data_IF_798299555188
#
_entry.id   IF_798299555188
#
_cell.length_a   1.000
_cell.length_b   1.000
_cell.length_c   1.000
_cell.angle_alpha   90.00
_cell.angle_beta   90.00
_cell.angle_gamma   90.00
#
_symmetry.space_group_name_H-M   'P 1'
#
loop_
_entity.id
_entity.type
_entity.pdbx_description
1 polymer ?
#
# COMPACT_ATOMS: atom_id res chain seq x y z
N UNK A 1 11.84 24.96 0.89
CA UNK A 1 11.66 24.19 1.88
C UNK A 1 12.52 23.23 3.27
N UNK A 2 12.59 23.87 4.37
CA UNK A 2 13.52 22.81 5.07
C UNK A 2 12.43 21.72 5.58
N UNK A 3 11.14 21.41 5.89
CA UNK A 3 10.60 21.04 6.26
C UNK A 3 9.70 19.89 4.56
N UNK A 4 9.72 18.47 4.95
CA UNK A 4 9.43 17.22 3.93
C UNK A 4 8.47 16.94 4.32
N UNK A 5 6.73 18.19 3.50
CA UNK A 5 5.34 16.81 4.10
C UNK A 5 5.53 16.00 3.06
N UNK A 6 4.92 14.86 4.03
CA UNK A 6 4.63 13.71 3.01
C UNK A 6 2.96 13.26 2.60
N UNK A 7 2.87 12.94 1.82
CA UNK A 7 1.27 12.27 1.88
C UNK A 7 1.18 10.77 2.33
N UNK A 8 0.24 10.90 3.50
CA UNK A 8 -0.77 10.09 3.79
C UNK A 8 -0.76 8.42 3.23
N UNK A 9 -0.12 7.69 3.70
CA UNK A 9 -0.14 6.39 3.00
C UNK A 9 -1.94 5.65 2.61
N UNK A 10 -2.56 5.87 3.82
CA UNK A 10 -3.75 5.10 3.78
C UNK A 10 -5.05 6.51 3.38
N UNK A 11 -4.38 7.74 2.90
CA UNK A 11 -5.56 8.60 2.92
C UNK A 11 -5.36 9.00 1.84
N UNK A 12 -4.31 8.53 0.73
CA UNK A 12 -4.62 8.69 -0.96
C UNK A 12 -5.92 8.51 -1.35
N UNK A 13 -7.00 7.73 -0.88
CA UNK A 13 -7.62 7.69 -1.52
C UNK A 13 -8.86 8.70 -1.16
N UNK A 14 -8.80 8.94 -0.26
CA UNK A 14 -9.88 10.37 0.69
C UNK A 14 -9.78 11.47 0.96
N UNK A 15 -7.96 12.02 0.77
CA UNK A 15 -7.05 13.28 0.70
C UNK A 15 -6.41 13.08 -0.19
N UNK A 16 -5.78 13.11 -1.35
CA UNK A 16 -5.14 12.75 -2.17
C UNK A 16 -4.18 13.45 -2.50
N UNK A 17 -5.02 15.27 -2.09
CA UNK A 17 -3.78 16.35 -1.89
C UNK A 17 -3.25 16.71 -0.59
N UNK A 18 -3.58 16.24 0.11
CA UNK A 18 -3.38 16.48 1.64
C UNK A 18 -2.12 16.24 2.04
N UNK A 19 -1.13 16.65 2.37
CA UNK A 19 0.48 16.51 2.84
C UNK A 19 0.25 16.85 4.63
N UNK A 20 1.18 15.81 5.42
CA UNK A 20 0.95 16.02 6.55
C UNK A 20 2.64 16.31 6.92
N UNK A 21 2.47 17.19 8.14
CA UNK A 21 3.86 17.49 9.11
C UNK A 21 3.67 16.52 10.16
N UNK A 22 4.56 15.78 11.24
CA UNK A 22 4.59 15.72 12.66
C UNK A 22 3.60 16.78 13.07
N UNK A 23 3.04 15.96 14.51
CA UNK A 23 2.35 17.48 15.15
C UNK A 23 3.26 18.08 16.35
N UNK A 24 4.57 18.06 16.84
CA UNK A 24 5.44 18.41 17.29
C UNK A 24 5.73 19.95 16.49
N UNK A 25 5.72 19.93 15.07
CA UNK A 25 6.18 20.99 14.15
C UNK A 25 4.91 22.04 14.01
N UNK A 26 4.91 23.09 14.42
CA UNK A 26 4.09 24.11 13.74
C UNK A 26 4.95 24.82 13.05
N UNK A 27 3.34 25.95 12.13
CA UNK A 27 3.69 26.91 11.39
C UNK A 27 4.70 28.17 11.97
N UNK A 28 5.13 28.26 12.93
CA UNK A 28 5.67 29.13 13.66
C UNK A 28 7.01 29.21 13.33
N UNK A 29 7.45 27.96 13.65
CA UNK A 29 8.87 26.88 13.84
C UNK A 29 9.04 26.93 12.07
N UNK A 30 8.30 26.86 11.27
CA UNK A 30 8.22 26.65 10.04
C UNK A 30 8.55 28.29 9.62
N UNK A 31 8.11 29.40 9.83
CA UNK A 31 8.11 30.31 9.30
C UNK A 31 9.82 31.22 10.12
N UNK A 32 9.61 30.90 11.32
CA UNK A 32 11.17 31.57 11.80
C UNK A 32 12.12 30.85 10.60
N UNK A 33 12.18 29.26 10.67
CA UNK A 33 13.44 28.76 9.46
C UNK A 33 13.41 29.17 8.30
N UNK A 34 12.55 29.57 7.82
CA UNK A 34 12.21 30.46 6.78
C UNK A 34 13.08 32.11 6.98
N UNK A 35 12.85 32.20 7.64
CA UNK A 35 12.86 33.85 7.57
C UNK A 35 14.33 33.85 8.10
N UNK A 36 15.41 32.37 8.92
CA UNK A 36 16.88 32.38 8.90
C UNK A 36 16.99 31.88 7.74
N UNK A 37 17.06 30.96 6.81
CA UNK A 37 17.13 30.80 5.47
C UNK A 37 17.53 31.60 4.35
N UNK A 38 16.29 32.61 4.34
CA UNK A 38 16.08 33.70 2.68
C UNK A 38 15.66 35.12 3.52
N UNK A 39 17.09 35.47 4.26
CA UNK A 39 16.72 36.58 5.10
C UNK A 39 16.80 38.11 4.33
N UNK A 40 16.73 37.41 2.70
CA UNK A 40 16.74 38.98 1.75
C UNK A 40 15.57 39.29 1.25
N UNK A 41 14.62 37.85 2.00
CA UNK A 41 13.08 38.02 0.98
C UNK A 41 12.21 38.30 2.33
N UNK A 42 11.80 39.50 2.44
CA UNK A 42 10.66 39.92 3.68
C UNK A 42 9.65 39.60 3.22
N UNK A 43 8.78 38.42 4.47
CA UNK A 43 7.58 37.71 3.99
C UNK A 43 7.00 37.89 5.48
N UNK A 44 5.56 38.91 5.33
CA UNK A 44 4.78 38.58 6.43
C UNK A 44 4.68 37.00 6.94
N UNK A 45 4.41 36.68 8.12
CA UNK A 45 4.04 35.65 8.81
C UNK A 45 2.52 35.48 8.04
N UNK A 46 1.51 36.66 8.28
CA UNK A 46 -0.03 36.38 7.65
C UNK A 46 0.21 35.90 5.81
N UNK A 47 0.77 36.14 5.13
CA UNK A 47 1.32 36.00 3.69
C UNK A 47 2.04 34.49 3.67
N UNK A 48 3.06 33.52 4.42
CA UNK A 48 3.39 32.52 4.77
C UNK A 48 2.13 31.71 5.16
N UNK A 49 1.63 31.91 6.29
CA UNK A 49 0.37 30.81 6.42
C UNK A 49 -0.87 31.05 5.58
N UNK A 50 -1.21 31.72 4.71
CA UNK A 50 -1.89 31.72 3.54
C UNK A 50 -1.19 30.68 2.52
N UNK A 51 0.12 30.80 2.49
CA UNK A 51 0.96 29.78 1.12
C UNK A 51 0.91 28.67 1.54
N UNK A 52 1.25 28.12 3.16
CA UNK A 52 1.21 26.97 3.35
C UNK A 52 -0.31 26.31 3.78
N UNK A 53 -1.29 26.64 4.09
CA UNK A 53 -2.68 26.53 3.87
C UNK A 53 -2.97 26.00 2.31
N UNK A 54 -2.64 27.14 1.60
CA UNK A 54 -2.77 26.46 0.02
C UNK A 54 -2.20 25.44 -0.18
N UNK A 55 -0.94 25.17 0.16
CA UNK A 55 -0.44 23.92 -0.15
C UNK A 55 -0.76 22.59 0.63
N UNK A 56 -2.13 22.69 1.64
CA UNK A 56 -2.50 21.88 1.96
C UNK A 56 -1.80 20.94 3.08
N UNK A 57 -1.14 21.29 3.70
CA UNK A 57 -0.09 20.49 4.48
C UNK A 57 -0.75 20.80 6.19
N UNK A 58 -1.16 19.54 6.72
CA UNK A 58 -1.55 19.20 7.92
C UNK A 58 -0.85 18.65 9.20
N UNK A 59 -1.50 19.49 10.48
CA UNK A 59 -0.14 19.02 11.67
C UNK A 59 -0.81 18.16 12.53
N UNK A 60 -1.69 17.33 11.90
CA UNK A 60 -2.46 16.29 12.93
C UNK A 60 -2.15 15.21 12.47
N UNK A 61 -2.15 14.56 14.38
CA UNK A 61 -1.41 13.19 14.41
C UNK A 61 -2.73 12.32 13.96
N UNK A 62 -2.37 11.39 12.90
CA UNK A 62 -3.33 10.40 12.38
C UNK A 62 -3.52 9.26 13.13
N UNK A 63 -4.51 9.30 13.80
CA UNK A 63 -4.30 7.96 15.16
C UNK A 63 -5.05 6.40 14.38
N UNK A 64 -5.41 6.14 13.32
CA UNK A 64 -5.59 5.40 12.50
C UNK A 64 -4.46 4.35 11.71
N UNK A 65 -3.53 5.10 11.79
CA UNK A 65 -1.97 4.72 10.73
C UNK A 65 -1.17 4.36 11.21
N UNK A 66 -1.10 3.79 13.10
CA UNK A 66 -0.04 3.82 14.23
C UNK A 66 -0.22 2.30 13.66
N UNK A 67 0.98 1.37 13.65
CA UNK A 67 1.65 0.11 13.95
C UNK A 67 0.76 -0.11 15.51
N UNK A 68 0.18 -1.38 15.52
CA UNK A 68 -0.63 -1.77 17.01
C UNK A 68 0.36 -2.33 17.63
N UNK A 69 1.38 -2.70 17.07
CA UNK A 69 2.46 -2.95 18.35
C UNK A 69 3.42 -2.05 18.42
N UNK A 70 3.55 -1.24 17.87
CA UNK A 70 4.26 0.33 17.98
C UNK A 70 3.70 1.17 18.98
N UNK A 71 2.21 1.32 18.84
CA UNK A 71 1.29 2.11 19.77
C UNK A 71 1.56 1.23 21.52
N UNK A 72 1.27 -0.07 21.21
CA UNK A 72 1.40 -1.16 22.38
C UNK A 72 3.10 -0.44 23.40
N UNK A 73 4.15 -0.48 22.65
CA UNK A 73 5.07 -0.07 22.78
C UNK A 73 5.29 1.44 23.43
N UNK A 74 4.82 2.34 22.74
CA UNK A 74 4.63 3.83 23.19
C UNK A 74 3.71 4.07 24.41
N UNK A 75 2.61 3.04 24.96
CA UNK A 75 1.99 2.92 25.89
C UNK A 75 2.35 1.90 27.22
N UNK A 76 3.25 1.47 26.91
CA UNK A 76 4.15 0.69 27.91
C UNK A 76 5.35 1.35 28.46
N UNK A 77 5.93 2.10 27.07
CA UNK A 77 7.28 2.78 27.75
C UNK A 77 7.43 4.01 26.91
N UNK A 78 6.77 5.30 27.52
CA UNK A 78 6.74 6.08 26.91
C UNK A 78 7.97 7.20 27.34
N UNK A 79 8.53 6.90 27.61
CA UNK A 79 9.99 7.82 27.90
C UNK A 79 11.51 7.13 26.63
N UNK A 80 10.57 5.64 26.00
CA UNK A 80 11.52 4.75 25.53
C UNK A 80 13.21 4.82 25.63
N UNK A 81 13.45 5.70 26.51
CA UNK A 81 14.52 5.34 27.40
C UNK A 81 15.33 4.10 28.39
N UNK A 82 14.18 3.38 28.51
CA UNK A 82 14.45 2.34 29.67
C UNK A 82 13.91 1.17 28.76
N UNK A 83 14.78 0.06 28.52
CA UNK A 83 14.50 -1.22 27.80
C UNK A 83 14.48 -2.07 29.57
N UNK A 84 13.31 -2.38 29.74
CA UNK A 84 13.21 -3.37 30.54
C UNK A 84 13.78 -4.97 30.14
N UNK A 85 14.59 -5.26 30.70
CA UNK A 85 15.32 -6.62 30.80
C UNK A 85 13.97 -7.84 30.82
N UNK A 86 14.19 -8.77 29.86
CA UNK A 86 13.37 -9.88 29.98
C UNK A 86 11.57 -9.13 29.72
N UNK A 87 11.29 -8.35 29.45
CA UNK A 87 9.32 -7.94 28.58
C UNK A 87 9.47 -8.07 28.00
N UNK A 88 8.32 -9.30 27.46
CA UNK A 88 7.65 -9.57 26.39
C UNK A 88 7.22 -8.43 25.38
N UNK A 89 6.72 -7.42 25.93
CA UNK A 89 6.15 -6.13 25.18
C UNK A 89 7.82 -5.29 24.38
N UNK A 90 8.81 -5.17 24.83
CA UNK A 90 10.17 -4.44 24.42
C UNK A 90 10.26 -5.20 23.44
N UNK A 91 10.55 -6.85 23.50
CA UNK A 91 10.98 -7.74 23.15
C UNK A 91 10.12 -7.57 21.66
N UNK A 92 8.65 -7.86 22.03
CA UNK A 92 8.30 -7.87 20.70
C UNK A 92 8.70 -6.51 19.52
N UNK A 93 8.40 -5.11 20.16
CA UNK A 93 8.56 -4.34 19.39
C UNK A 93 10.22 -4.46 19.31
N UNK A 94 10.84 -4.70 19.82
CA UNK A 94 12.40 -5.08 18.94
C UNK A 94 12.57 -5.54 17.73
N UNK A 95 11.87 -6.98 17.84
CA UNK A 95 11.83 -7.79 17.05
C UNK A 95 10.87 -7.28 15.39
N UNK A 96 10.16 -6.52 15.85
CA UNK A 96 9.15 -5.77 15.26
C UNK A 96 9.95 -4.75 14.34
N UNK A 97 10.53 -3.88 14.84
CA UNK A 97 11.09 -2.95 14.60
C UNK A 97 12.53 -3.54 13.59
N UNK A 98 13.60 -4.12 14.01
CA UNK A 98 14.30 -5.25 13.42
C UNK A 98 14.08 -5.67 12.10
N UNK A 99 12.83 -6.42 12.29
CA UNK A 99 11.94 -6.89 10.51
C UNK A 99 12.05 -5.53 9.38
N UNK A 100 11.35 -4.35 10.25
CA UNK A 100 10.72 -3.11 9.46
C UNK A 100 12.48 -2.71 9.21
N UNK A 101 13.26 -2.46 9.43
CA UNK A 101 14.77 -1.92 9.30
C UNK A 101 15.44 -2.93 7.66
N UNK A 102 15.80 -4.08 8.54
CA UNK A 102 15.99 -5.19 7.61
C UNK A 102 15.49 -5.45 6.52
N UNK A 103 14.10 -4.98 6.18
CA UNK A 103 13.18 -5.24 4.91
C UNK A 103 13.55 -3.51 4.72
N UNK A 104 13.57 -2.60 5.04
CA UNK A 104 13.69 -1.46 4.10
C UNK A 104 15.08 -1.65 3.69
N UNK A 105 16.26 -1.94 4.41
CA UNK A 105 17.58 -2.13 3.98
C UNK A 105 17.65 -2.81 2.77
N UNK A 106 17.37 -4.05 2.64
CA UNK A 106 16.93 -4.98 1.49
C UNK A 106 16.41 -4.09 0.07
N UNK A 107 15.24 -3.82 0.62
CA UNK A 107 14.53 -2.74 -0.28
C UNK A 107 15.59 -1.74 -1.41
N UNK A 108 16.29 -1.09 -0.48
CA UNK A 108 17.14 -0.29 -0.87
C UNK A 108 18.58 -1.21 -1.59
N UNK A 109 19.38 -2.17 -0.94
CA UNK A 109 19.97 -3.09 -1.69
C UNK A 109 19.39 -3.16 -2.94
N UNK A 110 18.03 -3.82 -2.84
CA UNK A 110 17.63 -4.52 -4.29
C UNK A 110 17.20 -3.26 -5.43
N UNK A 111 17.17 -2.28 -4.75
CA UNK A 111 16.80 -1.02 -6.34
C UNK A 111 18.57 -0.54 -6.41
N UNK A 112 19.53 -0.89 -5.92
CA UNK A 112 21.18 -0.67 -6.10
C UNK A 112 21.40 -1.71 -7.13
N UNK A 113 21.05 -3.12 -6.93
CA UNK A 113 21.78 -4.20 -7.31
C UNK A 113 20.52 -4.08 -8.95
N UNK A 114 19.63 -3.72 -9.37
CA UNK A 114 18.82 -3.53 -10.45
C UNK A 114 19.40 -2.54 -11.28
N UNK A 115 19.97 -1.39 -10.67
CA UNK A 115 20.36 -0.22 -11.32
C UNK A 115 21.88 -0.35 -12.04
N UNK A 116 22.92 -0.94 -10.62
CA UNK A 116 24.15 -1.22 -11.08
C UNK A 116 24.13 -2.59 -11.65
N UNK A 117 23.56 -3.54 -11.79
CA UNK A 117 23.54 -4.62 -12.80
C UNK A 117 22.22 -4.81 -13.13
N UNK A 118 22.39 -4.52 -14.62
CA UNK A 118 21.69 -4.87 -16.28
C UNK A 118 21.69 -6.04 -16.21
N UNK A 119 21.27 -7.21 -15.11
CA UNK A 119 21.35 -8.30 -15.81
C UNK A 119 19.86 -8.94 -15.90
N UNK A 120 19.55 -9.42 -17.83
CA UNK A 120 18.13 -9.69 -17.71
C UNK A 120 17.66 -10.58 -17.34
N UNK A 121 18.22 -11.73 -16.47
CA UNK A 121 17.79 -12.99 -15.77
C UNK A 121 17.27 -12.78 -14.94
N UNK A 122 17.32 -12.00 -14.04
CA UNK A 122 16.72 -11.66 -12.70
C UNK A 122 15.69 -10.32 -12.66
N UNK A 123 14.64 -10.39 -12.43
CA UNK A 123 13.82 -8.94 -12.34
C UNK A 123 13.11 -9.00 -10.99
N UNK A 124 13.41 -8.04 -9.90
CA UNK A 124 13.09 -7.86 -8.67
C UNK A 124 12.23 -6.68 -8.62
N UNK A 125 10.88 -7.49 -7.69
CA UNK A 125 9.91 -6.50 -7.33
C UNK A 125 9.86 -6.22 -6.13
N UNK A 126 9.54 -4.98 -5.78
CA UNK A 126 8.85 -5.00 -4.27
C UNK A 126 7.42 -4.72 -4.08
N UNK A 127 6.68 -5.09 -3.17
CA UNK A 127 5.32 -5.20 -3.21
C UNK A 127 4.68 -4.99 -1.78
N UNK A 128 3.81 -4.19 -1.53
CA UNK A 128 3.29 -3.96 -0.41
C UNK A 128 2.36 -4.96 -0.18
N UNK A 129 2.13 -5.88 0.71
CA UNK A 129 1.41 -7.24 0.65
C UNK A 129 -0.08 -7.01 1.62
N UNK A 130 0.43 -5.97 2.49
CA UNK A 130 -0.22 -5.64 3.70
C UNK A 130 -1.71 -4.78 3.24
N UNK A 131 -1.53 -4.06 2.30
CA UNK A 131 -3.06 -3.50 1.21
C UNK A 131 -3.22 -4.61 0.70
N UNK A 132 -2.72 -5.33 -0.27
CA UNK A 132 -3.57 -6.15 -0.85
C UNK A 132 -4.34 -6.97 -0.10
N UNK A 133 -3.94 -8.11 1.01
CA UNK A 133 -5.33 -8.88 2.20
C UNK A 133 -6.81 -7.82 2.10
N UNK A 134 -6.41 -6.65 2.66
CA UNK A 134 -7.86 -6.26 2.47
C UNK A 134 -8.90 -5.53 1.75
N UNK A 135 -8.15 -6.15 0.06
CA UNK A 135 -8.91 -6.01 -0.72
C UNK A 135 -9.49 -7.24 -1.43
N UNK A 136 -9.26 -8.66 -0.65
CA UNK A 136 -9.88 -10.04 -1.20
C UNK A 136 -10.09 -10.52 0.15
N UNK A 137 -11.73 -10.57 0.22
CA UNK A 137 -12.24 -10.98 1.65
C UNK A 137 -12.50 -12.71 1.06
N UNK A 138 -11.35 -13.23 0.81
CA UNK A 138 -11.20 -14.87 0.56
C UNK A 138 -11.32 -15.52 1.80
N UNK A 139 -12.55 -16.20 2.65
CA UNK A 139 -12.24 -17.01 3.95
C UNK A 139 -11.67 -17.45 4.38
N UNK A 140 -10.97 -15.86 5.34
CA UNK A 140 -9.74 -15.60 5.82
C UNK A 140 -9.06 -16.71 6.98
N UNK A 141 -9.85 -18.45 7.10
CA UNK A 141 -9.32 -18.95 8.17
C UNK A 141 -8.14 -19.73 8.04
N UNK A 142 -7.79 -20.19 6.75
CA UNK A 142 -7.16 -21.03 6.40
C UNK A 142 -5.55 -20.42 5.20
N UNK A 143 -5.98 -19.57 4.77
CA UNK A 143 -4.73 -18.97 3.63
C UNK A 143 -4.28 -18.30 4.46
N UNK A 144 -4.80 -17.13 4.84
CA UNK A 144 -4.15 -16.28 5.87
C UNK A 144 -2.62 -16.16 6.05
N UNK A 145 -2.94 -17.59 7.73
CA UNK A 145 -1.56 -17.34 8.96
C UNK A 145 -0.53 -17.94 7.75
N UNK A 146 -0.45 -18.54 7.10
CA UNK A 146 0.96 -18.97 6.42
C UNK A 146 1.46 -17.79 5.85
N UNK A 147 0.58 -17.09 4.73
CA UNK A 147 1.72 -15.87 4.01
C UNK A 147 2.02 -14.71 4.67
N UNK A 148 1.31 -14.45 5.49
CA UNK A 148 1.45 -13.32 6.69
C UNK A 148 2.96 -13.16 6.66
N UNK A 149 3.82 -14.53 7.02
CA UNK A 149 5.44 -14.46 7.67
C UNK A 149 6.13 -14.57 6.47
N UNK A 150 5.84 -14.10 5.39
CA UNK A 150 6.41 -14.38 3.88
C UNK A 150 7.30 -13.25 3.96
N UNK A 151 8.21 -13.17 3.81
CA UNK A 151 9.01 -11.60 3.81
C UNK A 151 9.96 -11.84 2.35
N UNK A 152 10.19 -13.15 1.78
CA UNK A 152 10.90 -13.05 0.25
C UNK A 152 9.97 -14.06 -0.14
N UNK A 153 9.87 -13.69 -1.62
CA UNK A 153 9.20 -14.69 -2.88
C UNK A 153 10.32 -15.00 -3.98
N UNK A 154 10.75 -16.41 -4.46
CA UNK A 154 11.22 -16.63 -5.45
C UNK A 154 10.39 -17.41 -6.53
N UNK A 155 10.20 -16.81 -7.67
CA UNK A 155 9.82 -17.74 -8.68
C UNK A 155 10.91 -17.66 -9.49
N UNK A 156 11.01 -19.26 -10.03
CA UNK A 156 11.82 -19.50 -11.26
C UNK A 156 11.33 -20.04 -12.36
N UNK A 157 11.65 -19.11 -13.52
CA UNK A 157 11.39 -20.13 -14.84
C UNK A 157 11.22 -21.26 -15.17
N UNK A 158 10.32 -21.88 -15.54
CA UNK A 158 10.20 -23.40 -15.68
C UNK A 158 10.01 -24.30 -14.40
N UNK A 159 9.89 -23.46 -13.41
CA UNK A 159 9.16 -24.58 -12.28
C UNK A 159 8.16 -23.63 -11.63
N UNK A 160 7.42 -24.78 -11.36
CA UNK A 160 5.51 -25.18 -11.05
C UNK A 160 5.78 -24.63 -9.39
N UNK A 161 6.94 -24.58 -8.48
CA UNK A 161 6.82 -24.63 -7.35
C UNK A 161 7.13 -22.64 -6.76
N UNK A 162 6.79 -22.25 -6.02
CA UNK A 162 7.03 -21.36 -5.14
C UNK A 162 8.22 -21.38 -4.18
N UNK A 163 8.86 -20.83 -4.07
CA UNK A 163 10.26 -20.56 -3.07
C UNK A 163 10.13 -19.37 -2.22
N UNK A 164 9.94 -19.64 -0.81
CA UNK A 164 9.55 -18.52 0.22
C UNK A 164 10.57 -18.57 1.64
N UNK A 165 10.72 -17.37 2.16
CA UNK A 165 11.58 -16.70 3.12
C UNK A 165 10.94 -16.56 4.34
N UNK A 166 10.72 -16.81 5.15
CA UNK A 166 9.51 -15.99 6.78
C UNK A 166 10.75 -15.14 7.25
N UNK A 167 12.07 -14.95 7.25
CA UNK A 167 12.80 -13.69 7.43
C UNK A 167 13.87 -13.82 6.33
N UNK A 168 14.23 -12.29 6.23
CA UNK A 168 15.18 -11.68 5.67
C UNK A 168 16.57 -12.26 5.56
N UNK A 169 17.17 -13.00 6.94
CA UNK A 169 18.14 -12.95 7.35
C UNK A 169 18.49 -14.94 7.52
N UNK A 170 17.64 -15.25 6.90
CA UNK A 170 17.46 -17.01 6.30
C UNK A 170 18.00 -17.10 5.24
N UNK A 171 19.39 -17.70 5.09
CA UNK A 171 19.57 -18.09 3.60
C UNK A 171 18.62 -19.47 2.77
N UNK A 172 18.40 -20.02 3.86
CA UNK A 172 17.54 -21.11 3.20
C UNK A 172 16.21 -20.95 2.49
N UNK A 173 15.98 -20.93 1.14
CA UNK A 173 14.53 -21.11 0.94
C UNK A 173 13.60 -22.21 0.94
N UNK A 174 12.33 -22.10 1.44
CA UNK A 174 11.29 -23.17 1.43
C UNK A 174 10.18 -23.28 0.18
N UNK A 175 10.90 -24.41 -0.38
CA UNK A 175 9.79 -24.71 -1.29
C UNK A 175 8.26 -24.91 -1.18
N UNK A 176 7.75 -24.62 -1.79
CA UNK A 176 6.10 -24.85 -1.89
C UNK A 176 5.67 -25.50 -2.72
N UNK A 177 4.81 -26.41 -3.23
CA UNK A 177 3.66 -26.69 -4.80
C UNK A 177 2.74 -26.20 -3.78
N UNK A 178 2.14 -25.20 -5.00
CA UNK A 178 0.68 -24.53 -4.62
C UNK A 178 -0.43 -24.72 -5.79
N UNK A 179 0.75 -25.71 -6.85
CA UNK A 179 -0.84 -26.08 -7.93
C UNK A 179 -1.24 -27.08 -7.61
N UNK A 180 -2.54 -27.70 -7.99
CA UNK A 180 -3.00 -28.51 -8.10
C UNK A 180 -2.90 -29.89 -8.32
N UNK A 181 -2.81 -31.05 -8.23
CA UNK A 181 -2.20 -32.18 -8.91
C UNK A 181 -2.58 -32.31 -10.74
N UNK A 182 -3.91 -31.92 -10.59
CA UNK A 182 -4.91 -31.84 -12.08
C UNK A 182 -4.17 -31.09 -12.70
N UNK A 183 -3.75 -29.95 -12.49
CA UNK A 183 -3.08 -28.87 -13.33
C UNK A 183 -1.11 -29.20 -13.77
N UNK A 184 -0.71 -30.11 -12.91
CA UNK A 184 0.48 -30.26 -12.87
C UNK A 184 0.14 -31.96 -14.62
N UNK A 185 -0.61 -32.52 -14.25
CA UNK A 185 -0.69 -33.52 -15.13
C UNK A 185 -1.65 -33.16 -16.54
N UNK A 186 -2.23 -32.40 -17.06
CA UNK A 186 -3.21 -31.83 -17.46
C UNK A 186 -2.82 -30.42 -18.18
N UNK A 187 -1.59 -29.69 -17.62
CA UNK A 187 -1.73 -28.07 -17.99
C UNK A 187 -2.26 -27.10 -16.78
N UNK A 188 -1.77 -25.66 -16.90
CA UNK A 188 -2.83 -24.72 -16.53
C UNK A 188 -3.71 -24.81 -17.11
N UNK A 189 -4.63 -24.39 -17.67
CA UNK A 189 -5.77 -23.72 -18.19
C UNK A 189 -5.43 -22.76 -18.73
N UNK A 190 -5.34 -22.07 -19.87
CA UNK A 190 -5.24 -20.96 -20.33
C UNK A 190 -6.55 -19.90 -20.13
N UNK A 191 -6.55 -18.86 -19.72
CA UNK A 191 -8.04 -18.02 -19.35
C UNK A 191 -8.72 -17.70 -20.81
N UNK A 192 -9.96 -17.90 -20.70
CA UNK A 192 -10.70 -17.70 -22.00
C UNK A 192 -10.44 -16.29 -22.13
N UNK A 193 -10.23 -15.97 -23.43
CA UNK A 193 -10.00 -14.31 -23.87
C UNK A 193 -10.98 -13.82 -23.81
N UNK A 194 -11.21 -12.65 -23.78
CA UNK A 194 -12.85 -12.05 -24.10
C UNK A 194 -12.47 -11.59 -24.85
N UNK A 195 -13.15 -11.48 -26.40
CA UNK A 195 -13.36 -10.57 -27.49
C UNK A 195 -14.64 -9.48 -27.87
N UNK A 196 -14.80 -9.47 -26.77
CA UNK A 196 -16.00 -8.35 -26.11
C UNK A 196 -16.06 -8.10 -24.98
N UNK A 197 -16.84 -6.58 -25.07
CA UNK A 197 -16.95 -5.96 -23.36
C UNK A 197 -18.29 -6.94 -22.73
N UNK A 198 -17.97 -7.35 -21.55
CA UNK A 198 -18.91 -8.51 -20.85
C UNK A 198 -20.46 -7.91 -20.60
N UNK A 199 -20.21 -5.87 -20.50
CA UNK A 199 -21.49 -5.57 -20.35
C UNK A 199 -21.50 -5.68 -18.90
N UNK A 200 -23.24 -4.62 -18.94
CA UNK A 200 -23.95 -5.00 -17.27
C UNK A 200 -25.25 -4.87 -17.83
N UNK A 201 -25.93 -4.96 -16.61
CA UNK A 201 -27.59 -4.86 -16.82
C UNK A 201 -28.15 -4.02 -17.39
N UNK A 202 -29.28 -4.05 -18.13
CA UNK A 202 -30.21 -2.97 -18.08
C UNK A 202 -30.70 -2.10 -17.17
N UNK A 203 -30.55 -2.86 -15.85
CA UNK A 203 -31.69 -1.92 -14.62
C UNK A 203 -29.88 -0.88 -13.99
N UNK A 204 -28.81 -1.32 -14.00
CA UNK A 204 -27.51 -1.00 -13.86
C UNK A 204 -27.14 0.29 -14.61
N UNK A 205 -27.23 0.02 -16.21
CA UNK A 205 -26.82 0.76 -17.08
C UNK A 205 -27.30 2.33 -17.17
N UNK A 206 -29.02 2.04 -17.00
CA UNK A 206 -30.06 2.92 -17.09
C UNK A 206 -29.95 3.60 -15.49
N UNK A 207 -29.49 3.43 -14.66
CA UNK A 207 -29.47 3.80 -13.17
C UNK A 207 -28.12 4.51 -13.06
N UNK A 208 -27.03 4.25 -13.93
CA UNK A 208 -24.97 5.09 -14.03
C UNK A 208 -25.77 6.27 -14.80
N UNK A 209 -26.75 6.07 -16.17
CA UNK A 209 -26.86 7.19 -17.02
C UNK A 209 -28.02 8.65 -15.95
N UNK A 210 -28.66 8.04 -15.41
CA UNK A 210 -30.07 8.70 -15.10
C UNK A 210 -29.35 9.12 -13.68
N UNK A 211 -28.30 8.86 -13.09
CA UNK A 211 -28.18 9.29 -11.41
C UNK A 211 -26.85 10.41 -11.91
N UNK A 212 -25.56 9.39 -12.65
CA UNK A 212 -24.35 9.97 -13.03
C UNK A 212 -24.45 10.60 -14.27
N UNK A 213 -25.22 10.00 -15.26
CA UNK A 213 -25.12 11.03 -16.64
C UNK A 213 -24.93 12.91 -16.55
N UNK A 214 -25.90 13.77 -15.58
CA UNK A 214 -25.73 15.11 -15.42
C UNK A 214 -25.21 15.27 -14.86
N UNK A 215 -24.71 14.79 -14.22
CA UNK A 215 -22.84 15.44 -13.26
C UNK A 215 -21.68 14.71 -14.24
N UNK A 216 -21.72 13.95 -15.17
CA UNK A 216 -20.76 13.43 -16.10
C UNK A 216 -20.71 14.61 -17.77
N UNK A 217 -19.28 14.91 -17.68
CA UNK A 217 -19.10 16.07 -18.40
C UNK A 217 -19.13 14.96 -20.15
N UNK A 218 -19.50 15.86 -21.03
CA UNK A 218 -19.97 15.26 -22.46
C UNK A 218 -18.87 13.96 -23.43
N UNK A 219 -17.36 13.94 -22.42
CA UNK A 219 -16.50 12.84 -23.29
C UNK A 219 -16.22 11.82 -22.18
N UNK A 220 -16.89 11.83 -21.28
CA UNK A 220 -16.87 10.57 -20.19
C UNK A 220 -18.26 10.14 -20.90
N UNK A 221 -19.47 10.64 -21.04
CA UNK A 221 -20.84 10.13 -21.14
C UNK A 221 -20.56 9.00 -22.17
N UNK A 222 -19.63 9.64 -23.49
CA UNK A 222 -19.74 8.36 -24.84
C UNK A 222 -19.38 6.59 -24.13
N UNK A 223 -18.90 6.53 -23.09
CA UNK A 223 -18.55 5.45 -22.43
C UNK A 223 -19.52 4.51 -21.74
N UNK A 224 -20.23 5.16 -21.21
CA UNK A 224 -21.34 4.34 -20.32
C UNK A 224 -22.53 4.67 -21.44
N UNK A 225 -22.71 5.41 -22.75
CA UNK A 225 -23.65 5.05 -23.63
C UNK A 225 -23.25 3.80 -24.52
N UNK A 226 -22.56 3.82 -24.68
CA UNK A 226 -21.65 2.74 -25.40
C UNK A 226 -21.27 1.18 -25.10
N UNK A 227 -21.63 1.06 -23.93
CA UNK A 227 -21.08 -0.08 -22.53
C UNK A 227 -22.79 -1.02 -23.41
N UNK A 228 -22.04 -2.27 -23.69
CA UNK A 228 -23.00 -3.08 -24.10
C UNK A 228 -23.95 -3.51 -22.81
N UNK A 229 -25.28 -3.76 -23.20
CA UNK A 229 -25.99 -4.48 -22.02
C UNK A 229 -26.23 -5.90 -22.24
N UNK A 230 -26.05 -6.29 -20.87
CA UNK A 230 -26.00 -8.13 -20.99
C UNK A 230 -26.93 -8.08 -19.68
N UNK A 231 -28.34 -8.50 -20.06
CA UNK A 231 -28.56 -8.94 -18.47
C UNK A 231 -28.39 -10.30 -17.80
N UNK A 232 -27.98 -11.14 -18.67
CA UNK A 232 -27.08 -12.18 -17.88
C UNK A 232 -25.66 -12.15 -17.05
N UNK A 233 -25.10 -10.56 -16.82
CA UNK A 233 -24.17 -10.14 -16.72
C UNK A 233 -23.85 -9.94 -15.00
N UNK A 234 -23.99 -10.97 -14.58
CA UNK A 234 -24.02 -10.66 -12.29
C UNK A 234 -22.70 -10.25 -12.31
N UNK A 235 -22.63 -9.46 -10.66
CA UNK A 235 -21.87 -8.51 -10.53
C UNK A 235 -20.27 -9.73 -10.07
N UNK A 236 -19.26 -9.28 -9.64
CA UNK A 236 -18.43 -10.25 -9.54
C UNK A 236 -17.81 -9.84 -8.59
N UNK A 237 -18.53 -9.30 -7.86
CA UNK A 237 -18.65 -9.58 -5.95
C UNK A 237 -19.03 -9.94 -5.39
N UNK A 238 -20.36 -10.49 -5.81
CA UNK A 238 -20.84 -12.01 -5.01
C UNK A 238 -19.83 -12.78 -4.66
N UNK A 239 -20.29 -12.77 -2.74
CA UNK A 239 -19.35 -13.71 -1.94
C UNK A 239 -19.70 -14.86 -2.53
N UNK A 240 -17.91 -16.06 -2.64
CA UNK A 240 -18.41 -17.16 -3.12
C UNK A 240 -18.59 -17.50 -1.41
N UNK A 241 -19.79 -17.79 -0.84
CA UNK A 241 -20.02 -18.96 -0.01
C UNK A 241 -19.85 -20.23 -0.51
N UNK A 242 -18.80 -20.71 -0.32
CA UNK A 242 -18.54 -21.89 -0.11
C UNK A 242 -17.13 -22.28 0.79
#
# INVERSE_FOLDING_TARGET
>A
MSFRPVVSHYRRVHAPNRKYLPSDINIRMMYGNYSEKEPEINVSYGFYRNVVNELKISFTKLGHEECELCEKFSIHNPNAAIRHRNCEKCQEYEGHHTRNISARKKYEDDVERQTKQKSTDTIIFAVDLEKKTALRRINYNILCRELINISDITFRRGSNSMFYKNSHDTEKQIEWDFLRIKNLKIGIPLPKQKLSPRGITFERKSAILSKLGPLMPDNRRGFWETLPVNDSSADLTEIYED
#
